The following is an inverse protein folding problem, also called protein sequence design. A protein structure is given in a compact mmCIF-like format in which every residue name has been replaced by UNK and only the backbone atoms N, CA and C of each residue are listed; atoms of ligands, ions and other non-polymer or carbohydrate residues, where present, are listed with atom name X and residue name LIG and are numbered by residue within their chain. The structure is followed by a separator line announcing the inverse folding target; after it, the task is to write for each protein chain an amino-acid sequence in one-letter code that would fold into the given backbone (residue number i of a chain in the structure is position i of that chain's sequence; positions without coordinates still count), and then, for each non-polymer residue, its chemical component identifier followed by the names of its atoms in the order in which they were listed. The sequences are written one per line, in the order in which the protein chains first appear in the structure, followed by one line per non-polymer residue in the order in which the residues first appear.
data_IF_817839073173
#
_entry.id   IF_817839073173
#
_cell.length_a   1.000
_cell.length_b   1.000
_cell.length_c   1.000
_cell.angle_alpha   90.00
_cell.angle_beta   90.00
_cell.angle_gamma   90.00
#
_symmetry.space_group_name_H-M   'P 1'
#
loop_
_entity.id
_entity.type
_entity.pdbx_description
1 polymer ?
#
# COMPACT_ATOMS: atom_id res chain seq x y z
N UNK A 1 26.61 9.33 -25.25
CA UNK A 1 26.87 8.73 -24.01
C UNK A 1 27.98 8.02 -23.94
N UNK A 2 28.82 7.99 -24.50
CA UNK A 2 30.33 6.83 -24.55
C UNK A 2 31.08 7.19 -23.18
N UNK A 3 31.15 8.49 -22.80
CA UNK A 3 32.48 8.48 -21.47
C UNK A 3 32.19 7.25 -20.69
N UNK A 4 30.75 7.15 -20.10
CA UNK A 4 30.59 5.88 -19.00
C UNK A 4 30.65 5.17 -19.57
N UNK A 5 30.83 4.81 -20.37
CA UNK A 5 30.29 3.48 -21.06
C UNK A 5 31.74 2.48 -20.97
N UNK A 6 32.81 3.56 -21.25
CA UNK A 6 33.98 2.93 -20.99
C UNK A 6 34.62 3.05 -19.59
N UNK A 7 33.79 2.91 -18.42
CA UNK A 7 33.77 2.78 -17.52
C UNK A 7 33.29 2.01 -16.61
N UNK A 8 31.98 1.27 -17.03
CA UNK A 8 31.09 0.23 -16.69
C UNK A 8 31.52 -0.28 -15.42
N UNK A 9 32.87 -0.93 -14.54
CA UNK A 9 33.18 -0.88 -13.82
C UNK A 9 33.30 -0.72 -12.47
N UNK A 10 33.85 0.97 -12.88
CA UNK A 10 33.77 1.82 -11.84
C UNK A 10 32.02 2.44 -11.58
N UNK A 11 31.40 2.47 -12.34
CA UNK A 11 30.07 3.12 -12.39
C UNK A 11 29.50 1.80 -11.42
N UNK A 12 29.62 0.64 -11.57
CA UNK A 12 29.18 -0.66 -11.18
C UNK A 12 29.92 -0.85 -9.65
N UNK A 13 30.41 -0.25 -9.11
CA UNK A 13 31.35 -0.22 -7.98
C UNK A 13 30.84 1.47 -6.98
N UNK A 14 30.63 1.89 -8.20
CA UNK A 14 30.00 3.06 -7.07
C UNK A 14 28.81 2.84 -6.88
N UNK A 15 27.54 2.65 -7.70
CA UNK A 15 26.43 1.57 -7.29
C UNK A 15 26.39 0.65 -6.07
N UNK A 16 27.33 0.30 -6.49
CA UNK A 16 26.73 -0.42 -4.51
C UNK A 16 27.48 -0.25 -3.85
N UNK A 17 28.67 0.67 -3.81
CA UNK A 17 28.59 1.50 -2.69
C UNK A 17 27.26 2.87 -2.74
N UNK A 18 27.00 3.32 -3.00
CA UNK A 18 25.72 3.99 -2.49
C UNK A 18 24.63 3.13 -2.33
N UNK A 19 24.45 2.29 -2.76
CA UNK A 19 23.29 0.68 -2.47
C UNK A 19 23.27 0.58 -0.89
N UNK A 20 24.76 -0.07 -0.55
CA UNK A 20 24.80 -0.09 0.59
C UNK A 20 25.24 1.13 1.94
N UNK A 21 25.38 2.42 1.60
CA UNK A 21 25.53 3.47 2.06
C UNK A 21 24.17 4.00 2.27
N UNK A 22 22.81 3.86 1.13
CA UNK A 22 21.79 3.80 1.58
C UNK A 22 20.61 2.97 2.71
N UNK A 23 21.33 1.70 2.46
CA UNK A 23 21.06 0.94 3.47
C UNK A 23 21.57 1.21 4.90
N UNK A 24 22.89 1.27 4.88
CA UNK A 24 23.47 1.67 6.26
C UNK A 24 22.55 3.25 7.10
N UNK A 25 22.26 3.65 5.89
CA UNK A 25 21.48 5.08 6.18
C UNK A 25 19.97 5.25 6.73
N UNK A 26 19.78 4.50 6.16
CA UNK A 26 17.85 3.55 6.57
C UNK A 26 17.93 3.39 7.83
N UNK A 27 19.01 1.82 8.22
CA UNK A 27 18.97 1.33 9.25
C UNK A 27 19.13 2.27 10.62
N UNK A 28 20.19 3.76 10.69
CA UNK A 28 20.50 4.72 11.47
C UNK A 28 19.32 5.39 11.30
N UNK A 29 18.46 5.57 10.31
CA UNK A 29 17.27 6.37 10.36
C UNK A 29 15.86 5.48 10.83
N UNK A 30 15.88 4.68 11.15
CA UNK A 30 15.24 3.58 11.43
C UNK A 30 15.22 3.76 13.23
N UNK A 31 16.39 3.35 13.40
CA UNK A 31 17.14 3.84 14.58
C UNK A 31 16.22 5.09 15.73
N UNK A 32 16.47 6.20 14.92
CA UNK A 32 16.21 7.39 15.29
C UNK A 32 14.69 7.49 15.45
N UNK A 33 13.96 7.09 14.58
CA UNK A 33 13.01 7.15 14.35
C UNK A 33 11.55 6.37 14.63
N UNK A 34 12.32 5.45 15.79
CA UNK A 34 11.68 3.32 16.30
C UNK A 34 11.03 4.60 16.99
N UNK A 35 10.65 5.35 18.26
CA UNK A 35 9.93 6.18 19.31
C UNK A 35 8.68 6.71 18.42
N UNK A 36 8.72 7.11 16.91
CA UNK A 36 7.67 7.99 16.17
C UNK A 36 6.89 6.81 15.20
N UNK A 37 7.28 5.33 14.90
CA UNK A 37 6.74 4.55 14.22
C UNK A 37 5.76 3.83 15.01
N UNK A 38 4.66 4.44 14.70
CA UNK A 38 3.16 3.68 15.40
C UNK A 38 3.51 2.37 14.66
N UNK A 39 3.99 1.23 15.11
CA UNK A 39 2.85 -0.12 14.56
C UNK A 39 1.86 -0.15 14.30
N UNK A 40 1.02 0.42 13.90
CA UNK A 40 -0.53 -0.30 14.00
C UNK A 40 -0.79 -1.29 12.86
N UNK A 41 -0.09 -1.96 13.04
CA UNK A 41 -0.18 -3.46 12.52
C UNK A 41 -2.04 -3.49 12.26
N UNK A 42 -2.98 -3.86 11.34
CA UNK A 42 -3.98 -4.17 11.23
C UNK A 42 -3.88 -5.78 10.37
N UNK A 43 -4.54 -6.44 11.09
CA UNK A 43 -4.61 -7.97 10.99
C UNK A 43 -6.23 -8.62 10.32
N UNK A 44 -6.23 -9.57 9.51
CA UNK A 44 -7.70 -9.77 9.38
C UNK A 44 -8.24 -10.13 10.47
N UNK A 45 -9.53 -9.48 10.46
CA UNK A 45 -10.72 -9.71 11.61
C UNK A 45 -10.28 -8.69 12.91
N UNK A 46 -9.44 -7.75 12.43
CA UNK A 46 -9.29 -7.11 13.28
C UNK A 46 -10.78 -5.73 13.32
N UNK A 47 -10.74 -5.01 14.45
CA UNK A 47 -12.02 -3.87 14.59
C UNK A 47 -11.24 -2.57 13.77
N UNK A 48 -11.55 -1.78 13.07
CA UNK A 48 -10.99 -0.67 12.52
C UNK A 48 -11.77 0.74 12.55
N UNK A 49 -12.07 1.28 12.65
CA UNK A 49 -12.15 2.85 11.92
C UNK A 49 -11.98 3.41 10.52
N UNK A 50 -12.60 3.92 9.99
CA UNK A 50 -11.99 4.65 8.77
C UNK A 50 -12.14 6.15 8.82
N UNK A 51 -11.69 7.00 8.38
CA UNK A 51 -11.20 8.30 8.03
C UNK A 51 -12.29 9.22 6.71
N UNK A 52 -13.28 9.13 7.27
CA UNK A 52 -14.04 10.00 6.40
C UNK A 52 -13.40 11.37 5.28
N UNK A 53 -13.26 10.89 4.58
CA UNK A 53 -12.24 11.48 3.44
C UNK A 53 -13.64 12.54 2.33
N UNK A 54 -14.82 12.01 2.37
CA UNK A 54 -15.55 12.80 1.60
C UNK A 54 -16.25 14.53 2.33
N UNK A 55 -15.56 14.12 3.51
CA UNK A 55 -15.97 15.47 4.18
C UNK A 55 -14.91 16.75 5.00
N UNK A 56 -13.30 15.87 4.11
CA UNK A 56 -12.27 16.48 4.67
C UNK A 56 -12.00 17.80 3.91
N UNK A 57 -12.47 18.30 2.73
CA UNK A 57 -12.66 19.30 2.06
C UNK A 57 -14.31 20.22 2.66
N UNK A 58 -15.08 20.10 3.16
CA UNK A 58 -16.08 20.24 3.24
C UNK A 58 -16.03 21.31 4.45
N UNK A 59 -16.96 22.99 4.41
CA UNK A 59 -17.01 23.64 5.30
C UNK A 59 -17.43 23.14 6.34
N UNK A 60 -18.27 22.47 6.49
CA UNK A 60 -18.85 21.91 7.48
C UNK A 60 -18.10 20.58 8.41
N UNK A 61 -16.90 20.44 8.19
CA UNK A 61 -16.34 19.03 8.52
C UNK A 61 -16.15 19.46 10.13
N UNK A 62 -16.30 20.24 10.41
CA UNK A 62 -16.17 19.95 12.48
C UNK A 62 -17.41 19.62 12.84
N UNK A 63 -18.10 19.73 12.01
CA UNK A 63 -19.83 19.30 12.68
C UNK A 63 -20.29 17.48 12.30
N UNK A 64 -19.34 17.19 11.46
CA UNK A 64 -19.93 15.65 10.78
C UNK A 64 -18.69 14.57 11.79
N UNK A 65 -19.04 13.46 11.60
CA UNK A 65 -18.11 12.65 12.48
C UNK A 65 -17.09 12.40 11.56
N UNK A 66 -15.74 12.50 11.91
CA UNK A 66 -14.06 12.28 11.75
C UNK A 66 -13.76 10.41 11.12
N UNK A 67 -14.41 10.16 11.62
CA UNK A 67 -14.08 8.47 11.46
C UNK A 67 -15.55 7.96 11.19
N UNK A 68 -15.43 7.29 10.36
CA UNK A 68 -16.69 6.08 10.19
C UNK A 68 -17.19 5.09 10.92
N UNK A 69 -17.92 4.50 11.37
CA UNK A 69 -17.99 3.26 12.71
C UNK A 69 -17.38 2.38 12.72
N UNK A 70 -17.10 1.27 13.93
CA UNK A 70 -16.51 0.59 13.74
C UNK A 70 -16.32 -0.75 12.63
N UNK A 71 -15.64 -1.28 11.78
CA UNK A 71 -15.70 -1.86 10.47
C UNK A 71 -14.43 -3.60 10.86
N UNK A 72 -14.96 -4.25 10.53
CA UNK A 72 -14.07 -5.77 10.44
C UNK A 72 -13.34 -5.56 9.05
N UNK A 73 -11.66 -5.38 9.38
CA UNK A 73 -11.27 -6.05 7.81
C UNK A 73 -11.46 -7.36 7.80
N UNK A 74 -12.13 -8.06 6.09
CA UNK A 74 -12.10 -8.81 5.78
C UNK A 74 -10.75 -9.10 4.86
N UNK A 75 -10.16 -8.77 4.00
CA UNK A 75 -9.06 -8.87 3.48
C UNK A 75 -7.84 -7.53 3.12
N UNK A 76 -6.80 -7.96 2.81
CA UNK A 76 -5.39 -7.06 2.68
C UNK A 76 -5.55 -6.89 1.05
N UNK A 77 -4.93 -6.11 0.91
CA UNK A 77 -4.83 -5.60 -1.25
C UNK A 77 -3.12 -5.90 -1.36
N UNK A 78 -2.14 -6.30 -2.22
CA UNK A 78 -1.27 -5.82 -2.44
C UNK A 78 -1.43 -4.61 -2.81
N UNK A 79 -0.24 -3.63 -2.14
CA UNK A 79 -0.24 -1.70 -2.02
C UNK A 79 -0.92 -1.43 -0.66
N UNK A 80 -1.35 -2.43 0.25
CA UNK A 80 -1.67 -1.73 1.38
C UNK A 80 -3.08 -0.96 1.24
N UNK A 81 -3.94 -1.48 0.69
CA UNK A 81 -5.42 -1.66 1.08
C UNK A 81 -6.01 -2.38 1.17
N UNK A 82 -7.33 -2.11 2.04
CA UNK A 82 -8.09 -3.09 2.85
C UNK A 82 -9.19 -3.24 2.27
N UNK A 83 -10.41 -4.52 2.34
CA UNK A 83 -11.67 -4.35 2.07
C UNK A 83 -12.17 -5.36 3.33
N UNK A 84 -13.09 -3.53 4.02
CA UNK A 84 -13.76 -3.69 4.89
C UNK A 84 -15.20 -4.36 4.91
N UNK A 85 -15.74 -5.02 6.12
CA UNK A 85 -17.30 -4.87 6.21
C UNK A 85 -17.77 -3.97 7.48
N UNK A 86 -18.84 -4.02 7.16
CA UNK A 86 -19.75 -3.29 8.54
C UNK A 86 -19.66 -4.58 9.70
N UNK A 87 -20.42 -4.74 10.90
CA UNK A 87 -20.51 -5.40 12.07
C UNK A 87 -21.99 -6.29 11.69
N UNK A 88 -22.88 -5.52 10.61
CA UNK A 88 -24.19 -6.43 9.80
C UNK A 88 -23.79 -7.07 8.65
N UNK A 89 -22.47 -7.28 8.31
CA UNK A 89 -21.92 -8.11 7.37
C UNK A 89 -22.03 -7.16 6.51
N UNK A 90 -22.13 -5.75 6.33
CA UNK A 90 -22.46 -5.49 4.92
C UNK A 90 -21.33 -5.08 4.18
N UNK A 91 -20.83 -5.31 3.00
CA UNK A 91 -19.36 -5.25 2.54
C UNK A 91 -19.29 -4.00 2.21
N UNK A 92 -18.11 -3.22 2.36
CA UNK A 92 -17.73 -1.65 1.96
C UNK A 92 -16.95 -2.12 0.69
N UNK A 93 -17.62 -2.04 -0.92
CA UNK A 93 -17.73 -2.56 -1.96
C UNK A 93 -16.49 -1.46 -2.50
N UNK A 94 -15.90 -0.58 -1.82
CA UNK A 94 -14.73 0.63 -2.32
C UNK A 94 -13.23 -0.17 -1.47
N UNK A 95 -12.44 -0.24 -2.29
CA UNK A 95 -10.94 -0.55 -1.21
C UNK A 95 -10.61 0.50 -0.56
N UNK A 96 -10.39 0.39 0.19
CA UNK A 96 -9.98 1.63 1.79
C UNK A 96 -8.53 1.41 2.01
N UNK A 97 -7.95 2.62 1.75
CA UNK A 97 -6.14 3.08 1.63
C UNK A 97 -5.79 2.43 3.31
N UNK A 98 -4.37 1.48 3.27
CA UNK A 98 -3.88 1.78 4.83
C UNK A 98 -3.94 2.99 5.38
N UNK A 99 -3.78 4.23 5.11
CA UNK A 99 -3.46 5.61 5.59
C UNK A 99 -4.78 6.46 6.34
N UNK A 100 -6.23 5.35 5.96
CA UNK A 100 -7.57 5.74 5.90
C UNK A 100 -7.64 5.42 7.25
N UNK A 101 -7.43 3.90 7.28
CA UNK A 101 -7.54 3.04 8.52
C UNK A 101 -6.89 2.89 9.50
N UNK A 102 -7.55 3.29 11.01
CA UNK A 102 -6.98 3.29 11.87
C UNK A 102 -7.94 2.06 13.12
N UNK A 103 -6.81 1.32 13.64
CA UNK A 103 -6.86 0.20 14.52
C UNK A 103 -8.82 0.39 15.80
N UNK A 104 -9.22 0.37 15.62
CA UNK A 104 -10.54 0.13 17.28
C UNK A 104 -10.04 -0.47 18.43
N UNK A 105 -10.35 0.22 18.82
CA UNK A 105 -10.12 -0.11 20.35
C UNK A 105 -8.58 -0.93 21.13
N UNK A 106 -7.15 -0.39 19.99
CA UNK A 106 -6.13 -0.90 20.49
C UNK A 106 -6.27 -2.46 19.83
N UNK A 107 -6.35 -3.91 20.58
CA UNK A 107 -6.94 -5.01 19.76
C UNK A 107 -8.01 -5.86 20.06
N UNK A 108 -9.25 -5.57 20.08
CA UNK A 108 -10.49 -6.58 19.83
C UNK A 108 -10.87 -6.91 18.81
N UNK A 109 -9.79 -7.99 18.55
CA UNK A 109 -10.43 -9.46 17.44
C UNK A 109 -11.30 -9.70 17.78
N UNK A 110 -12.50 -9.78 17.20
CA UNK A 110 -13.82 -10.09 17.10
C UNK A 110 -13.69 -11.84 16.98
N UNK A 111 -13.87 -12.80 17.74
CA UNK A 111 -13.24 -14.17 17.70
C UNK A 111 -14.49 -14.52 16.81
N UNK A 112 -14.77 -14.71 15.71
CA UNK A 112 -14.92 -15.74 14.84
C UNK A 112 -15.71 -17.21 15.34
N UNK A 113 -16.29 -17.68 15.10
CA UNK A 113 -16.58 -18.93 15.45
C UNK A 113 -15.76 -19.41 13.95
N UNK A 114 -15.67 -20.82 14.37
CA UNK A 114 -13.92 -21.69 13.97
C UNK A 114 -15.08 -21.56 12.34
N UNK A 115 -16.22 -22.37 12.02
CA UNK A 115 -17.11 -21.41 10.45
C UNK A 115 -17.17 -20.81 9.80
N UNK A 116 -17.22 -19.27 10.21
CA UNK A 116 -17.02 -18.12 10.08
C UNK A 116 -15.31 -18.01 9.77
N UNK A 117 -14.70 -17.76 10.83
CA UNK A 117 -12.84 -18.23 10.51
C UNK A 117 -12.80 -18.85 9.04
N UNK A 118 -13.19 -20.25 9.39
CA UNK A 118 -12.90 -21.07 8.27
C UNK A 118 -13.75 -20.34 6.46
N UNK A 119 -14.37 -19.69 6.75
CA UNK A 119 -14.92 -19.19 5.58
C UNK A 119 -14.42 -18.12 5.14
N UNK A 120 -14.00 -16.83 6.28
CA UNK A 120 -13.18 -15.66 5.81
C UNK A 120 -11.40 -16.39 5.09
N UNK A 121 -10.86 -17.39 6.05
CA UNK A 121 -9.47 -17.81 5.35
C UNK A 121 -9.99 -18.50 3.68
N UNK A 122 -11.04 -19.29 3.46
CA UNK A 122 -11.66 -19.64 2.39
C UNK A 122 -12.05 -18.33 1.28
N UNK A 123 -10.86 -17.90 1.15
CA UNK A 123 -11.23 -16.66 -0.31
C UNK A 123 -12.41 -17.23 -1.07
N UNK A 124 -13.71 -16.81 -1.08
CA UNK A 124 -14.26 -17.35 -2.33
C UNK A 124 -13.98 -16.79 -3.77
N UNK A 125 -14.30 -17.57 -4.36
CA UNK A 125 -13.48 -17.31 -5.66
C UNK A 125 -13.43 -15.66 -6.48
N UNK A 126 -14.91 -15.56 -6.22
CA UNK A 126 -14.85 -13.60 -6.55
C UNK A 126 -14.12 -12.68 -6.23
N UNK A 127 -13.39 -13.05 -5.29
CA UNK A 127 -12.22 -12.50 -3.99
C UNK A 127 -11.12 -12.66 -4.80
N UNK A 128 -10.54 -13.64 -5.22
CA UNK A 128 -9.61 -14.43 -5.81
C UNK A 128 -9.17 -13.37 -6.82
N UNK A 129 -10.81 -13.57 -8.02
CA UNK A 129 -10.54 -12.83 -9.11
C UNK A 129 -10.04 -11.71 -8.87
N UNK A 130 -10.66 -10.47 -7.78
CA UNK A 130 -10.06 -9.64 -7.64
C UNK A 130 -8.52 -9.39 -7.44
N UNK A 131 -7.79 -9.97 -6.31
CA UNK A 131 -6.45 -10.35 -6.08
C UNK A 131 -5.28 -10.50 -7.33
N UNK A 132 -5.97 -11.34 -8.38
CA UNK A 132 -5.46 -11.61 -9.22
C UNK A 132 -4.71 -10.84 -10.79
N UNK A 133 -6.15 -9.88 -10.28
CA UNK A 133 -6.38 -8.98 -11.45
C UNK A 133 -4.97 -7.91 -11.34
N UNK A 134 -4.95 -8.08 -9.99
CA UNK A 134 -3.99 -6.96 -9.42
C UNK A 134 -2.03 -7.55 -10.11
N UNK A 135 -2.09 -9.28 -9.77
CA UNK A 135 -1.18 -9.85 -9.97
C UNK A 135 -0.97 -9.50 -11.14
N UNK A 136 -1.66 -9.60 -12.13
CA UNK A 136 -1.64 -9.76 -13.40
C UNK A 136 -1.37 -8.61 -14.53
N UNK A 137 -1.39 -6.91 -13.38
CA UNK A 137 -0.69 -6.19 -13.39
C UNK A 137 0.92 -5.91 -12.72
N UNK A 138 1.73 -6.59 -13.30
CA UNK A 138 3.39 -6.22 -13.34
C UNK A 138 3.46 -4.87 -13.00
N UNK A 139 3.69 -4.33 -12.27
CA UNK A 139 4.34 -3.28 -12.26
C UNK A 139 5.22 -3.05 -13.15
N UNK A 140 4.87 -2.26 -14.26
CA UNK A 140 5.72 -1.94 -15.52
C UNK A 140 7.21 -1.97 -14.84
N UNK A 141 8.11 -3.08 -15.41
CA UNK A 141 9.28 -2.73 -14.43
C UNK A 141 10.20 -1.80 -14.90
N UNK A 142 10.65 -0.60 -14.07
CA UNK A 142 11.54 0.34 -14.30
C UNK A 142 12.66 0.61 -15.53
N UNK A 143 12.19 -0.78 -16.59
CA UNK A 143 13.22 -0.79 -18.09
C UNK A 143 12.23 -0.29 -19.00
N UNK A 144 11.48 0.32 -18.78
CA UNK A 144 10.58 0.58 -19.99
C UNK A 144 10.59 2.68 -19.85
N UNK A 145 11.44 3.09 -19.20
CA UNK A 145 11.63 4.86 -18.95
C UNK A 145 12.99 5.28 -20.23
N UNK A 146 13.85 4.29 -20.61
CA UNK A 146 14.78 4.50 -21.79
C UNK A 146 14.13 5.26 -22.62
N UNK A 147 13.23 4.17 -23.21
CA UNK A 147 12.66 4.39 -24.61
C UNK A 147 11.90 5.49 -25.32
N UNK A 148 11.72 6.63 -24.52
CA UNK A 148 10.38 8.02 -24.15
C UNK A 148 11.54 9.14 -25.21
N UNK A 149 13.35 9.08 -24.66
CA UNK A 149 13.91 9.86 -25.12
C UNK A 149 14.13 9.93 -26.86
N UNK A 150 14.29 8.96 -27.46
CA UNK A 150 14.84 8.83 -28.27
C UNK A 150 13.69 8.53 -29.81
N UNK A 151 12.80 9.45 -29.68
CA UNK A 151 11.56 9.61 -30.71
C UNK A 151 11.43 11.01 -31.31
N UNK A 152 11.96 11.82 -30.07
CA UNK A 152 11.90 13.34 -30.26
C UNK A 152 12.86 14.02 -31.00
N UNK A 153 13.60 13.64 -31.45
CA UNK A 153 15.37 13.97 -31.71
C UNK A 153 15.78 13.47 -33.17
N UNK A 154 14.70 13.50 -34.18
CA UNK A 154 14.56 13.11 -35.57
C UNK A 154 13.73 13.93 -36.11
N UNK A 155 13.14 14.93 -35.43
CA UNK A 155 12.49 15.54 -36.65
C UNK A 155 12.84 17.11 -36.88
N UNK A 156 13.62 17.44 -36.60
CA UNK A 156 14.45 18.39 -37.03
C UNK A 156 16.15 18.30 -38.10
N UNK A 157 16.11 18.12 -39.12
CA UNK A 157 16.42 17.79 -40.51
C UNK A 157 16.09 17.25 -41.10
N UNK A 158 15.47 17.94 -42.01
CA UNK A 158 15.50 18.21 -43.69
C UNK A 158 14.58 19.15 -44.19
#
# INVERSE_FOLDING_TARGET
AQALAKHAAHVKEMCTCISTEKIQWTMGLEEEIKHKIMSNEVTLGDLVLVKNSSIEKSADRKMKPRYLGPMVVIQWHQGGAFLLAELDGSIWINKVAAFRVVPYLVHTCIKFSAHIQEALDTMPEWLQRQHNTEKSLPGKSIEYLEDIHTVEASKDLD
#
